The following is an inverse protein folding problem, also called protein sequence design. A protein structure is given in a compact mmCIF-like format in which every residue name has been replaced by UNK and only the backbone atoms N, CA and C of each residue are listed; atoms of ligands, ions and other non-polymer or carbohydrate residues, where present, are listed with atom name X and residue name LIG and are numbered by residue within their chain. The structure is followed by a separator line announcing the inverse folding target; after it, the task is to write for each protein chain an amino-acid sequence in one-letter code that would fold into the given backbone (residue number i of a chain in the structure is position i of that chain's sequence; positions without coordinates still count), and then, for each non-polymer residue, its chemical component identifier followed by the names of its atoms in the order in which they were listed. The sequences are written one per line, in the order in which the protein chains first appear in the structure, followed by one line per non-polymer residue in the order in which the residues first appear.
data_IF_984285167922
#
_entry.id   IF_984285167922
#
_cell.length_a   1.000
_cell.length_b   1.000
_cell.length_c   1.000
_cell.angle_alpha   90.00
_cell.angle_beta   90.00
_cell.angle_gamma   90.00
#
_symmetry.space_group_name_H-M   'P 1'
#
loop_
_entity.id
_entity.type
_entity.pdbx_description
1 polymer ?
#
# COMPACT_ATOMS: atom_id res chain seq x y z
N UNK A 1 89.19 3.62 -11.43
CA UNK A 1 90.29 4.53 -10.48
C UNK A 1 89.69 4.92 -9.01
N UNK A 2 90.08 4.62 -8.29
CA UNK A 2 89.66 4.63 -6.62
C UNK A 2 89.93 5.88 -5.82
N UNK A 3 89.65 6.80 -5.54
CA UNK A 3 90.01 6.70 -4.21
C UNK A 3 88.90 7.09 -3.14
N UNK A 4 89.31 7.13 -1.89
CA UNK A 4 88.85 6.62 -0.72
C UNK A 4 89.35 7.89 0.51
N UNK A 5 88.49 8.09 1.68
CA UNK A 5 88.87 8.18 3.21
C UNK A 5 87.42 8.08 3.39
N UNK A 6 87.41 7.67 4.67
CA UNK A 6 87.31 6.85 6.43
C UNK A 6 87.07 7.63 7.17
N UNK A 7 86.57 7.53 8.32
CA UNK A 7 87.00 6.72 9.45
C UNK A 7 85.63 6.23 10.63
N UNK A 8 85.24 5.09 10.77
CA UNK A 8 85.31 4.32 12.41
C UNK A 8 84.75 5.22 13.62
N UNK A 9 83.65 4.98 14.15
CA UNK A 9 83.71 3.38 15.10
C UNK A 9 82.46 3.20 15.88
N UNK A 10 81.59 1.97 16.04
CA UNK A 10 82.63 0.71 16.69
C UNK A 10 81.01 0.33 17.43
N UNK A 11 81.25 -1.07 17.17
CA UNK A 11 80.69 -1.71 18.47
C UNK A 11 78.87 -2.46 18.27
N UNK A 12 78.92 -3.69 18.33
CA UNK A 12 77.91 -5.02 18.70
C UNK A 12 77.15 -4.74 19.70
N UNK A 13 75.82 -4.57 20.06
CA UNK A 13 74.87 -5.47 20.97
C UNK A 13 73.48 -5.74 20.66
N UNK A 14 73.28 -6.85 20.63
CA UNK A 14 71.79 -7.12 20.57
C UNK A 14 70.68 -7.16 21.86
N UNK A 15 69.75 -6.46 22.16
CA UNK A 15 68.99 -5.96 22.75
C UNK A 15 67.17 -5.89 22.14
N UNK A 16 66.44 -6.62 22.18
CA UNK A 16 64.60 -6.06 22.32
C UNK A 16 64.51 -4.89 21.89
N UNK A 17 63.30 -5.05 20.49
CA UNK A 17 62.51 -4.17 19.89
C UNK A 17 61.52 -3.84 21.39
N UNK A 18 61.22 -2.54 21.37
CA UNK A 18 59.66 -2.13 22.54
C UNK A 18 59.14 -1.56 21.67
N UNK A 19 57.98 -2.68 21.97
CA UNK A 19 56.57 -2.48 20.99
C UNK A 19 55.69 -1.12 21.27
N UNK A 20 56.27 -0.43 19.46
CA UNK A 20 55.50 1.32 19.33
C UNK A 20 53.93 1.40 19.81
N UNK A 21 53.74 2.19 20.51
CA UNK A 21 51.81 2.64 21.08
C UNK A 21 51.49 3.48 19.79
N UNK A 22 50.32 2.78 19.63
CA UNK A 22 49.70 3.72 18.07
C UNK A 22 49.58 5.43 19.04
N UNK A 23 49.23 6.20 18.07
CA UNK A 23 48.93 7.68 17.97
C UNK A 23 47.76 7.97 19.06
N UNK A 24 47.65 9.12 19.81
CA UNK A 24 46.54 9.34 20.74
C UNK A 24 45.27 9.85 19.25
N UNK A 25 44.12 9.67 20.02
CA UNK A 25 42.81 10.01 19.63
C UNK A 25 42.51 11.22 19.85
N UNK A 26 41.80 12.32 19.53
CA UNK A 26 41.70 13.75 19.74
C UNK A 26 40.49 13.70 21.35
N UNK A 27 40.48 14.18 22.09
CA UNK A 27 39.82 14.44 23.22
C UNK A 27 37.99 15.07 23.12
N UNK A 28 36.93 14.17 23.13
CA UNK A 28 35.91 14.50 23.50
C UNK A 28 35.40 14.60 24.77
N UNK A 29 34.69 16.02 24.67
CA UNK A 29 34.31 16.62 26.25
C UNK A 29 33.44 15.97 26.90
N UNK A 30 33.56 14.34 27.41
CA UNK A 30 32.21 13.41 28.08
C UNK A 30 32.14 14.23 29.43
N UNK A 31 31.44 15.40 30.12
CA UNK A 31 31.30 15.50 31.19
C UNK A 31 30.45 14.68 31.75
N UNK A 32 31.65 14.51 32.77
CA UNK A 32 30.94 13.22 33.95
C UNK A 32 29.74 13.74 34.86
N UNK A 33 28.34 13.13 34.41
CA UNK A 33 27.19 13.70 34.97
C UNK A 33 27.25 13.13 36.66
N UNK A 34 27.39 13.60 37.51
CA UNK A 34 27.28 13.02 39.09
C UNK A 34 25.81 13.02 38.96
N UNK A 35 25.96 11.19 39.32
CA UNK A 35 24.71 10.85 40.31
C UNK A 35 24.30 11.55 41.39
N UNK A 36 23.43 12.57 41.50
CA UNK A 36 22.04 13.02 42.30
C UNK A 36 20.77 12.03 42.54
N UNK A 37 20.71 11.17 43.60
CA UNK A 37 19.93 10.50 43.35
C UNK A 37 18.57 11.62 43.85
N UNK A 38 17.46 11.50 42.69
CA UNK A 38 16.34 12.48 42.50
C UNK A 38 15.59 11.66 42.90
N UNK A 39 14.45 12.38 43.83
CA UNK A 39 13.55 11.62 44.58
C UNK A 39 12.45 10.86 43.18
N UNK A 40 11.87 9.64 43.89
CA UNK A 40 10.66 9.13 42.86
C UNK A 40 9.53 9.65 42.88
N UNK A 41 9.05 10.07 41.91
CA UNK A 41 7.72 9.73 41.02
C UNK A 41 7.63 11.14 39.95
N UNK A 42 7.73 10.36 38.62
CA UNK A 42 7.27 10.99 37.75
C UNK A 42 7.09 10.04 36.53
N UNK A 43 5.27 10.52 36.33
CA UNK A 43 5.40 9.84 35.39
C UNK A 43 5.46 9.50 34.03
N UNK A 44 5.94 7.77 33.01
CA UNK A 44 6.70 7.86 32.17
C UNK A 44 6.67 8.86 30.88
N UNK A 45 7.74 9.44 30.47
CA UNK A 45 7.20 10.03 29.46
C UNK A 45 7.46 9.28 28.12
N UNK A 46 6.37 9.80 27.40
CA UNK A 46 6.33 8.81 25.81
C UNK A 46 7.98 8.67 25.11
N UNK A 47 8.34 7.50 25.18
CA UNK A 47 9.83 7.54 24.58
C UNK A 47 9.35 8.29 22.80
N UNK A 48 10.68 9.12 22.74
CA UNK A 48 10.37 9.70 21.22
C UNK A 48 11.58 8.71 20.77
N UNK A 49 10.73 8.60 19.64
CA UNK A 49 11.15 7.53 18.90
C UNK A 49 12.84 8.11 18.40
N UNK A 50 14.16 6.64 18.60
CA UNK A 50 15.13 6.81 18.06
C UNK A 50 16.03 6.70 16.55
N UNK A 51 16.49 7.42 16.32
CA UNK A 51 17.21 7.48 14.97
C UNK A 51 16.35 5.81 13.73
N UNK A 52 17.10 4.83 14.64
CA UNK A 52 16.84 4.02 14.11
C UNK A 52 15.15 3.38 13.95
N UNK A 53 14.61 3.46 14.98
CA UNK A 53 12.79 3.51 15.01
C UNK A 53 12.34 4.23 13.61
N UNK A 54 12.83 5.83 13.85
CA UNK A 54 12.61 6.27 12.89
C UNK A 54 12.99 5.85 11.43
N UNK A 55 14.23 4.94 10.92
CA UNK A 55 14.59 4.48 9.52
C UNK A 55 13.69 3.44 9.27
N UNK A 56 13.30 2.26 10.08
CA UNK A 56 12.46 1.48 9.75
C UNK A 56 11.12 1.68 9.84
N UNK A 57 10.66 2.75 10.33
CA UNK A 57 9.01 3.13 10.04
C UNK A 57 9.07 3.69 8.19
N UNK A 58 9.75 4.63 8.62
CA UNK A 58 10.01 5.33 6.68
C UNK A 58 10.02 3.64 5.92
N UNK A 59 10.93 3.41 6.14
CA UNK A 59 10.71 1.94 5.23
C UNK A 59 10.09 1.08 5.06
N UNK A 60 9.14 0.94 6.68
CA UNK A 60 8.12 -0.01 6.52
C UNK A 60 6.84 1.17 5.85
N UNK A 61 6.93 2.12 5.53
CA UNK A 61 5.82 3.27 4.10
C UNK A 61 6.27 3.00 3.40
N UNK A 62 7.48 2.75 3.07
CA UNK A 62 8.18 2.95 1.63
C UNK A 62 7.62 0.95 1.41
N UNK A 63 8.05 0.20 1.86
CA UNK A 63 7.33 -1.06 1.42
C UNK A 63 5.94 -1.18 1.25
N UNK A 64 4.86 -0.46 2.21
CA UNK A 64 3.91 -0.59 1.87
C UNK A 64 3.34 0.32 0.63
N UNK A 65 4.00 1.05 0.34
CA UNK A 65 3.60 2.36 -0.97
C UNK A 65 3.86 1.10 -1.50
N UNK A 66 5.40 0.41 -2.10
CA UNK A 66 5.86 -0.21 -3.32
C UNK A 66 4.21 -1.60 -3.41
N UNK A 67 3.93 -2.09 -2.08
CA UNK A 67 2.90 -3.40 -2.23
C UNK A 67 1.61 -2.63 -2.95
N UNK A 68 1.26 -1.69 -2.59
CA UNK A 68 -0.47 -1.18 -3.42
C UNK A 68 0.01 -0.92 -4.71
N UNK A 69 1.10 0.04 -4.91
CA UNK A 69 1.59 -0.09 -6.34
C UNK A 69 1.64 -1.37 -7.58
N UNK A 70 2.39 -2.01 -6.81
CA UNK A 70 2.76 -3.50 -7.32
C UNK A 70 1.18 -4.52 -7.27
N UNK A 71 0.53 -4.12 -6.15
CA UNK A 71 -0.88 -4.53 -6.66
C UNK A 71 -1.84 -4.19 -7.58
N UNK A 72 -1.72 -2.97 -7.93
CA UNK A 72 -2.37 -2.26 -8.43
C UNK A 72 -1.76 -2.47 -10.51
N UNK A 73 -0.23 -2.71 -10.46
CA UNK A 73 0.01 -3.30 -11.37
C UNK A 73 -0.12 -4.92 -11.81
N UNK A 74 -0.34 -5.28 -11.01
CA UNK A 74 -0.92 -6.52 -11.05
C UNK A 74 -1.89 -7.19 -11.96
N UNK A 75 -3.21 -5.90 -11.02
CA UNK A 75 -4.52 -5.66 -11.70
C UNK A 75 -4.37 -5.66 -12.76
N UNK A 76 -3.88 -5.06 -13.36
CA UNK A 76 -4.11 -4.04 -14.06
C UNK A 76 -4.04 -4.52 -15.57
N UNK A 77 -2.93 -5.53 -15.44
CA UNK A 77 -2.49 -6.42 -16.21
C UNK A 77 -3.02 -7.98 -16.68
N UNK A 78 -3.66 -7.90 -15.14
CA UNK A 78 -4.20 -9.48 -15.00
C UNK A 78 -5.96 -9.51 -15.61
N UNK A 79 -6.37 -8.20 -15.71
CA UNK A 79 -7.86 -8.02 -16.23
C UNK A 79 -7.24 -7.69 -18.08
N UNK A 80 -5.97 -7.07 -18.43
CA UNK A 80 -6.03 -6.78 -19.81
C UNK A 80 -5.81 -8.41 -20.50
N UNK A 81 -4.78 -8.73 -19.32
CA UNK A 81 -4.00 -10.55 -20.31
C UNK A 81 -4.20 -11.79 -19.93
N UNK A 82 -5.04 -11.86 -18.48
CA UNK A 82 -5.99 -13.13 -18.33
C UNK A 82 -7.42 -12.92 -18.30
N UNK A 83 -8.37 -11.50 -17.97
CA UNK A 83 -9.32 -11.51 -18.76
C UNK A 83 -9.74 -11.26 -19.62
N UNK A 84 -8.79 -10.27 -20.34
CA UNK A 84 -9.07 -10.53 -21.93
C UNK A 84 -9.69 -9.09 -21.94
N UNK A 85 -9.78 -8.06 -21.42
CA UNK A 85 -10.36 -6.90 -21.02
C UNK A 85 -10.06 -5.78 -22.13
N UNK A 86 -10.56 -5.19 -22.98
CA UNK A 86 -10.17 -4.21 -24.05
C UNK A 86 -9.05 -5.06 -25.10
N UNK A 87 -8.01 -4.12 -25.54
CA UNK A 87 -7.25 -4.10 -26.25
C UNK A 87 -5.42 -4.06 -25.56
N UNK A 88 -4.97 -5.17 -25.62
CA UNK A 88 -3.70 -5.66 -25.25
C UNK A 88 -2.58 -4.04 -25.63
N UNK A 89 -2.10 -3.92 -24.61
CA UNK A 89 -0.85 -2.32 -24.58
C UNK A 89 0.43 -2.79 -24.24
N UNK A 90 1.65 -2.19 -24.05
CA UNK A 90 2.40 -2.54 -24.07
C UNK A 90 2.79 -2.46 -22.54
N UNK A 91 3.40 -3.46 -21.60
CA UNK A 91 3.73 -3.58 -19.63
C UNK A 91 4.79 -2.46 -20.05
N UNK A 92 4.37 -1.58 -19.04
CA UNK A 92 6.00 -0.50 -18.47
C UNK A 92 6.36 0.77 -19.70
N UNK A 93 5.43 0.75 -20.43
CA UNK A 93 5.76 1.68 -21.25
C UNK A 93 4.78 2.96 -21.76
N UNK A 94 3.45 2.95 -20.27
CA UNK A 94 2.62 4.16 -20.64
C UNK A 94 1.88 3.80 -21.60
N UNK A 95 1.17 2.61 -21.79
CA UNK A 95 0.34 2.05 -22.40
C UNK A 95 -1.29 2.40 -22.26
N UNK A 96 -2.01 2.48 -22.90
CA UNK A 96 -3.41 3.25 -22.78
C UNK A 96 -4.64 1.32 -23.22
N UNK A 97 -5.28 1.26 -22.15
CA UNK A 97 -6.28 0.25 -22.55
C UNK A 97 -7.82 0.64 -22.60
N UNK A 98 -8.28 1.16 -23.83
CA UNK A 98 -9.93 1.66 -23.50
C UNK A 98 -10.64 0.94 -22.95
N UNK A 99 -10.38 -0.10 -22.32
CA UNK A 99 -11.49 -0.90 -21.31
C UNK A 99 -11.21 -0.30 -19.91
N UNK A 100 -10.20 0.14 -19.86
CA UNK A 100 -10.00 0.76 -18.66
C UNK A 100 -10.28 2.11 -18.36
N UNK A 101 -11.01 2.70 -17.49
CA UNK A 101 -12.03 3.73 -17.77
C UNK A 101 -11.87 4.69 -16.50
N UNK A 102 -10.77 4.08 -15.93
CA UNK A 102 -9.91 5.72 -14.93
C UNK A 102 -8.40 5.81 -15.50
N UNK A 103 -7.84 6.45 -14.42
CA UNK A 103 -6.21 6.91 -15.23
C UNK A 103 -6.43 7.01 -16.17
N UNK A 104 -7.61 7.60 -17.41
CA UNK A 104 -7.23 8.28 -18.75
C UNK A 104 -6.75 6.57 -19.32
N UNK A 105 -7.18 5.43 -18.79
CA UNK A 105 -7.15 4.54 -19.54
C UNK A 105 -5.00 3.72 -19.79
N UNK A 106 -4.61 4.79 -19.01
CA UNK A 106 -3.19 3.96 -18.23
C UNK A 106 -3.32 2.84 -17.21
N UNK A 107 -2.52 1.78 -17.89
CA UNK A 107 -1.88 0.89 -17.04
C UNK A 107 -1.28 1.51 -16.23
N UNK A 108 -0.91 0.99 -14.75
CA UNK A 108 -0.48 0.97 -13.35
C UNK A 108 0.93 1.03 -13.90
N UNK A 109 1.94 1.61 -14.00
CA UNK A 109 3.42 1.64 -14.36
C UNK A 109 3.92 0.56 -13.16
N UNK A 110 5.19 -0.13 -12.87
CA UNK A 110 6.07 -0.21 -11.91
C UNK A 110 6.64 0.77 -11.34
N UNK A 111 7.14 1.45 -12.57
CA UNK A 111 7.87 2.43 -11.95
C UNK A 111 7.49 3.88 -12.67
N UNK A 112 7.38 4.91 -12.36
CA UNK A 112 7.81 5.66 -10.91
C UNK A 112 6.60 4.88 -10.00
N UNK A 113 6.87 4.68 -8.60
CA UNK A 113 5.94 4.13 -8.08
C UNK A 113 5.28 5.28 -7.37
N UNK A 114 3.54 5.39 -7.95
CA UNK A 114 2.66 6.77 -8.31
C UNK A 114 1.77 5.93 -7.39
N UNK A 115 1.22 6.56 -6.15
CA UNK A 115 0.37 5.99 -5.49
C UNK A 115 -1.17 6.82 -5.92
N UNK A 116 -1.92 6.35 -6.09
CA UNK A 116 -3.03 7.07 -6.91
C UNK A 116 -4.08 7.65 -5.44
N UNK A 117 -4.48 6.97 -4.22
CA UNK A 117 -5.06 7.64 -3.33
C UNK A 117 -6.43 7.50 -3.58
N UNK A 118 -7.49 6.97 -4.96
CA UNK A 118 -8.51 7.45 -5.45
C UNK A 118 -9.63 6.65 -4.53
N UNK A 119 -9.29 5.62 -3.90
CA UNK A 119 -10.03 4.39 -3.07
C UNK A 119 -10.50 3.34 -3.97
N UNK A 120 -10.81 3.90 -4.99
CA UNK A 120 -11.24 2.70 -6.05
C UNK A 120 -9.68 2.27 -6.67
N UNK A 121 -9.19 1.12 -6.84
CA UNK A 121 -8.35 0.59 -8.06
C UNK A 121 -8.21 0.70 -9.03
N UNK A 122 -9.27 -0.07 -9.67
CA UNK A 122 -9.77 0.28 -11.20
C UNK A 122 -11.29 0.09 -11.42
N UNK A 123 -11.50 0.36 -12.75
CA UNK A 123 -12.53 0.31 -13.05
C UNK A 123 -12.68 0.35 -14.49
N UNK A 124 -13.28 -1.27 -14.92
CA UNK A 124 -13.39 -1.94 -16.46
C UNK A 124 -14.44 -1.78 -16.97
N UNK A 125 -14.80 -1.42 -18.50
CA UNK A 125 -15.66 -2.35 -19.43
C UNK A 125 -15.12 -3.66 -19.72
N UNK A 126 -15.98 -4.78 -19.07
CA UNK A 126 -16.08 -6.04 -19.64
C UNK A 126 -16.71 -6.46 -20.91
N UNK A 127 -15.79 -7.20 -21.46
CA UNK A 127 -15.93 -7.67 -22.38
C UNK A 127 -16.90 -9.36 -22.52
N UNK A 128 -18.10 -9.45 -23.09
CA UNK A 128 -18.50 -10.48 -22.86
C UNK A 128 -19.30 -11.09 -21.76
N UNK A 129 -19.26 -10.27 -20.33
CA UNK A 129 -19.66 -10.28 -19.13
C UNK A 129 -21.09 -10.18 -19.07
N UNK A 130 -21.91 -10.34 -18.32
CA UNK A 130 -23.64 -10.27 -17.88
C UNK A 130 -23.28 -8.76 -17.90
N UNK A 131 -22.54 -7.89 -16.62
CA UNK A 131 -22.89 -6.95 -16.48
C UNK A 131 -21.44 -5.87 -16.97
N UNK A 132 -21.53 -5.07 -17.53
CA UNK A 132 -20.42 -4.29 -18.91
C UNK A 132 -19.74 -3.70 -18.05
N UNK A 133 -19.50 -3.44 -16.18
CA UNK A 133 -18.08 -2.81 -15.48
C UNK A 133 -17.54 -4.00 -14.26
N UNK A 134 -16.80 -3.89 -14.25
CA UNK A 134 -15.88 -4.32 -13.19
C UNK A 134 -15.54 -3.27 -12.54
N UNK A 135 -15.50 -3.51 -11.41
CA UNK A 135 -14.84 -2.31 -10.00
C UNK A 135 -14.09 -3.16 -9.22
N UNK A 136 -12.84 -3.06 -9.34
CA UNK A 136 -11.64 -4.12 -9.29
C UNK A 136 -10.77 -3.26 -7.67
N UNK A 137 -10.67 -3.66 -6.97
CA UNK A 137 -9.86 -3.21 -5.43
C UNK A 137 -8.18 -4.16 -5.61
N UNK A 138 -6.85 -4.09 -5.44
CA UNK A 138 -6.03 -4.61 -5.53
C UNK A 138 -5.48 -4.75 -4.70
N UNK A 139 -4.93 -5.90 -3.96
CA UNK A 139 -4.17 -6.47 -2.65
C UNK A 139 -3.22 -7.11 -2.92
N UNK A 140 -1.96 -6.47 -2.13
CA UNK A 140 -1.06 -6.85 -1.89
C UNK A 140 -0.19 -7.94 -0.66
N UNK A 141 0.39 -8.63 0.04
CA UNK A 141 0.57 -9.30 0.70
C UNK A 141 1.67 -9.98 0.83
N UNK A 142 2.66 -10.19 1.74
CA UNK A 142 4.27 -11.25 2.12
C UNK A 142 3.29 -12.72 2.88
N UNK A 143 1.95 -12.21 3.29
CA UNK A 143 1.20 -13.35 4.49
C UNK A 143 -0.35 -13.88 2.90
N UNK A 144 -0.01 -14.88 2.84
CA UNK A 144 -0.58 -15.52 1.56
C UNK A 144 -1.66 -15.75 2.33
N UNK A 145 -1.78 -16.00 3.80
CA UNK A 145 -3.13 -16.78 4.42
C UNK A 145 -4.31 -15.27 4.66
N UNK A 146 -3.86 -14.58 4.25
CA UNK A 146 -4.60 -13.09 4.55
C UNK A 146 -6.14 -13.52 4.33
N UNK A 147 -7.32 -13.68 5.02
CA UNK A 147 -8.76 -13.28 4.46
C UNK A 147 -9.05 -12.19 3.62
N UNK A 148 -10.24 -12.11 2.87
CA UNK A 148 -10.79 -10.86 2.57
C UNK A 148 -11.23 -10.50 3.27
N UNK A 149 -11.90 -10.95 4.38
CA UNK A 149 -12.44 -10.03 6.05
C UNK A 149 -10.93 -9.18 6.61
N UNK A 150 -9.80 -9.58 6.37
CA UNK A 150 -8.51 -8.82 7.24
C UNK A 150 -8.11 -7.93 6.15
N UNK A 151 -8.44 -7.84 4.79
CA UNK A 151 -7.87 -7.23 3.62
C UNK A 151 -9.04 -6.00 3.18
N UNK A 152 -10.07 -6.09 3.76
CA UNK A 152 -11.19 -5.26 3.11
C UNK A 152 -11.06 -3.43 4.39
N UNK A 153 -11.09 -2.70 4.43
CA UNK A 153 -11.14 -1.56 5.08
C UNK A 153 -12.48 -1.65 5.95
N UNK A 154 -12.98 -0.22 6.57
CA UNK A 154 -14.00 0.27 6.54
C UNK A 154 -14.10 1.77 6.56
N UNK A 155 -15.22 2.80 6.18
CA UNK A 155 -14.80 4.15 5.66
C UNK A 155 -16.90 4.49 6.03
N UNK A 156 -16.09 5.91 6.90
CA UNK A 156 -17.43 6.70 7.20
C UNK A 156 -17.77 7.16 6.16
N UNK A 157 -19.27 7.28 5.98
CA UNK A 157 -19.80 8.66 5.26
C UNK A 157 -20.03 9.96 5.48
N UNK A 158 -19.21 10.11 6.75
CA UNK A 158 -18.80 11.63 6.61
C UNK A 158 -17.78 12.32 6.27
N UNK A 159 -18.30 13.07 5.29
CA UNK A 159 -17.30 14.01 4.38
C UNK A 159 -16.06 13.52 4.50
N UNK A 160 -15.44 12.65 3.63
CA UNK A 160 -14.15 12.91 3.57
C UNK A 160 -13.18 14.00 3.44
N UNK A 161 -13.50 14.60 4.58
CA UNK A 161 -12.39 15.64 4.56
C UNK A 161 -10.79 15.53 4.61
N UNK A 162 -10.49 16.42 3.58
CA UNK A 162 -8.25 16.37 3.65
C UNK A 162 -7.55 15.20 3.68
N UNK A 163 -7.34 14.81 2.90
CA UNK A 163 -5.82 14.64 2.33
C UNK A 163 -5.39 13.76 3.72
N UNK A 164 -5.02 12.24 4.63
CA UNK A 164 -3.77 12.08 4.80
C UNK A 164 -3.59 10.01 5.12
N UNK A 165 -3.20 9.32 4.63
CA UNK A 165 -2.38 8.48 5.17
C UNK A 165 -3.37 7.22 6.23
N UNK A 166 -3.82 6.21 5.42
CA UNK A 166 -4.39 5.05 6.46
C UNK A 166 -3.09 4.03 6.66
N UNK A 167 -2.33 4.12 7.04
CA UNK A 167 -1.64 3.40 7.50
C UNK A 167 -2.92 3.08 9.02
N UNK A 168 -2.70 1.57 9.63
CA UNK A 168 -3.68 1.67 10.87
C UNK A 168 -2.43 1.43 11.63
N UNK A 169 -2.83 1.69 12.92
CA UNK A 169 -2.25 1.55 14.48
C UNK A 169 -3.42 1.76 15.66
N UNK A 170 -3.84 1.18 16.25
CA UNK A 170 -4.64 1.64 17.64
C UNK A 170 -4.52 2.19 18.44
N UNK A 171 -4.80 2.90 19.26
CA UNK A 171 -5.06 3.44 20.23
C UNK A 171 -6.55 4.68 20.44
N UNK A 172 -6.87 4.38 21.70
CA UNK A 172 -8.31 4.90 22.23
C UNK A 172 -7.99 6.35 22.91
N UNK A 173 -8.97 7.57 22.85
CA UNK A 173 -10.13 7.35 23.59
C UNK A 173 -11.38 8.88 23.28
N UNK A 174 -12.08 9.16 23.23
CA UNK A 174 -13.12 9.71 23.88
C UNK A 174 -13.82 11.00 23.01
N UNK A 175 -14.81 10.89 22.23
CA UNK A 175 -16.06 11.04 23.63
C UNK A 175 -16.79 11.92 23.36
N UNK A 176 -17.83 12.59 22.26
CA UNK A 176 -18.94 13.33 21.95
C UNK A 176 -20.51 12.21 21.77
N UNK A 177 -20.78 11.96 22.47
CA UNK A 177 -22.39 11.20 21.97
C UNK A 177 -23.41 13.03 21.40
N UNK A 178 -23.74 12.28 19.73
CA UNK A 178 -24.77 13.11 19.01
C UNK A 178 -25.62 12.14 18.46
N UNK A 179 -26.65 12.10 19.41
CA UNK A 179 -27.86 11.60 19.22
C UNK A 179 -28.70 12.86 18.95
N UNK A 180 -29.39 12.58 17.48
CA UNK A 180 -30.84 12.90 16.62
C UNK A 180 -29.48 13.71 15.16
N UNK A 181 -30.75 12.89 14.30
CA UNK A 181 -30.68 13.40 12.91
C UNK A 181 -31.37 12.52 11.80
N UNK A 182 -32.56 11.70 12.85
CA UNK A 182 -33.97 11.15 11.37
C UNK A 182 -34.01 12.82 10.39
N UNK A 183 -33.58 12.42 9.17
CA UNK A 183 -33.63 13.42 8.33
C UNK A 183 -33.60 12.50 6.72
N UNK A 184 -34.71 11.98 6.63
CA UNK A 184 -35.53 11.25 5.14
C UNK A 184 -34.63 12.15 4.01
N UNK A 185 -34.05 11.66 3.08
CA UNK A 185 -33.22 11.86 1.89
C UNK A 185 -33.60 10.44 1.01
N UNK A 186 -34.72 10.99 0.35
CA UNK A 186 -35.63 9.73 -0.86
C UNK A 186 -34.94 9.37 -1.62
N UNK A 187 -34.11 7.92 -1.84
CA UNK A 187 -33.18 7.69 -3.39
C UNK A 187 -32.06 7.00 -2.75
N UNK A 188 -31.59 6.86 -1.36
CA UNK A 188 -30.50 5.87 -1.08
C UNK A 188 -30.92 4.89 -1.40
N UNK A 189 -30.16 3.59 -2.29
CA UNK A 189 -30.07 2.10 -2.01
C UNK A 189 -29.63 1.89 -0.73
N UNK A 190 -30.55 0.91 0.16
CA UNK A 190 -30.66 0.72 0.93
C UNK A 190 -28.79 0.05 1.78
N UNK A 191 -28.29 1.27 1.97
CA UNK A 191 -26.57 1.02 2.19
C UNK A 191 -26.27 0.41 3.34
N UNK A 192 -25.99 -0.71 2.90
CA UNK A 192 -25.49 -1.75 4.22
C UNK A 192 -24.44 -1.26 5.38
N UNK A 193 -24.84 -1.10 6.54
CA UNK A 193 -23.25 -0.40 7.56
C UNK A 193 -23.65 -1.08 8.40
N UNK A 194 -22.25 -1.57 8.78
CA UNK A 194 -21.95 -2.26 9.56
C UNK A 194 -21.95 -1.93 11.20
N UNK A 195 -22.48 -3.09 12.21
CA UNK A 195 -22.60 -2.22 13.72
C UNK A 195 -22.21 -1.19 14.07
N UNK A 196 -21.22 -0.93 13.64
CA UNK A 196 -19.85 0.82 13.98
C UNK A 196 -20.57 1.63 13.15
N UNK A 197 -21.60 1.96 12.40
CA UNK A 197 -21.96 2.47 11.63
C UNK A 197 -21.05 2.95 10.13
N UNK A 198 -20.41 2.25 9.97
CA UNK A 198 -19.50 2.54 9.08
C UNK A 198 -19.84 1.80 7.76
N UNK A 199 -19.81 2.08 6.31
CA UNK A 199 -19.82 0.76 5.79
C UNK A 199 -18.22 0.25 4.85
N UNK A 200 -18.50 -1.32 4.76
CA UNK A 200 -17.03 -1.94 4.43
C UNK A 200 -17.04 -1.48 3.22
N UNK A 201 -15.54 -1.33 2.88
CA UNK A 201 -14.90 -1.45 1.43
C UNK A 201 -15.04 -2.19 0.85
N UNK A 202 -15.25 -1.95 -0.72
CA UNK A 202 -15.87 -3.22 -1.99
C UNK A 202 -17.43 -3.36 -1.48
N UNK A 203 -18.21 -2.65 -0.73
CA UNK A 203 -19.79 -2.81 -0.26
C UNK A 203 -20.55 -1.67 -1.23
N UNK A 204 -21.73 -2.00 -2.16
CA UNK A 204 -22.43 -1.66 -2.86
C UNK A 204 -22.30 -0.23 -2.57
N UNK A 205 -22.96 0.41 -1.42
CA UNK A 205 -23.21 1.40 -0.87
C UNK A 205 -22.02 2.34 -0.58
N UNK A 206 -20.44 1.78 -0.43
CA UNK A 206 -19.38 2.07 -0.61
C UNK A 206 -18.94 2.55 -2.22
N UNK A 207 -19.14 1.62 -2.98
CA UNK A 207 -18.70 2.28 -3.79
C UNK A 207 -19.58 3.19 -4.85
N UNK A 208 -21.29 2.98 -4.81
CA UNK A 208 -22.02 4.05 -4.88
C UNK A 208 -22.06 5.57 -3.97
N UNK A 209 -20.80 5.74 -3.09
CA UNK A 209 -20.80 7.03 -2.73
C UNK A 209 -20.13 7.76 -3.90
N UNK A 210 -20.56 8.86 -4.42
CA UNK A 210 -20.75 9.58 -5.54
C UNK A 210 -19.47 10.36 -5.47
N UNK A 211 -18.89 10.97 -4.45
CA UNK A 211 -17.04 11.42 -4.44
C UNK A 211 -16.36 10.38 -4.28
N UNK A 212 -16.37 9.22 -4.01
CA UNK A 212 -15.63 8.11 -4.16
C UNK A 212 -15.62 7.45 -5.75
N UNK A 213 -16.95 7.02 -6.18
CA UNK A 213 -16.51 6.83 -8.00
C UNK A 213 -16.53 7.68 -8.65
N UNK A 214 -17.09 9.04 -8.43
CA UNK A 214 -16.38 10.47 -8.86
C UNK A 214 -14.87 10.74 -8.99
N UNK A 215 -14.30 10.45 -8.04
CA UNK A 215 -13.14 10.76 -8.13
C UNK A 215 -12.13 9.68 -8.99
N UNK A 216 -12.65 8.64 -9.04
CA UNK A 216 -12.10 7.06 -9.86
C UNK A 216 -12.26 7.38 -11.43
N UNK A 217 -13.91 7.90 -12.18
CA UNK A 217 -14.32 7.95 -13.40
C UNK A 217 -14.43 9.47 -13.82
N UNK A 218 -14.88 10.19 -12.73
CA UNK A 218 -15.18 11.53 -13.30
C UNK A 218 -15.89 11.64 -13.60
N UNK A 219 -16.67 12.77 -13.37
CA UNK A 219 -18.15 12.78 -12.89
C UNK A 219 -18.98 13.20 -13.95
N UNK A 220 -18.33 13.41 -15.27
CA UNK A 220 -18.80 13.53 -16.35
C UNK A 220 -18.70 11.87 -17.59
N UNK A 221 -17.91 11.07 -16.79
CA UNK A 221 -18.01 9.79 -17.42
C UNK A 221 -19.19 9.25 -17.59
N UNK A 222 -19.44 8.61 -18.41
CA UNK A 222 -21.22 7.94 -18.76
C UNK A 222 -21.18 6.74 -18.18
N UNK A 223 -19.73 5.87 -17.72
CA UNK A 223 -19.66 4.54 -17.05
C UNK A 223 -20.09 5.20 -15.36
N UNK A 224 -19.75 6.56 -14.90
CA UNK A 224 -20.21 7.28 -13.52
C UNK A 224 -21.74 6.89 -13.79
N UNK A 225 -22.29 7.74 -14.75
CA UNK A 225 -23.97 7.74 -14.51
C UNK A 225 -24.32 6.36 -14.58
N UNK A 226 -24.09 5.60 -15.62
CA UNK A 226 -24.72 4.68 -15.16
C UNK A 226 -24.31 3.53 -14.35
N UNK A 227 -23.11 3.55 -13.19
CA UNK A 227 -23.02 2.74 -12.08
C UNK A 227 -23.56 3.62 -11.05
N UNK A 228 -23.88 4.57 -10.86
CA UNK A 228 -24.39 5.58 -10.25
C UNK A 228 -25.77 5.13 -10.05
N UNK A 229 -26.34 5.04 -11.42
CA UNK A 229 -28.07 5.28 -11.35
C UNK A 229 -28.32 3.70 -11.27
N UNK A 230 -27.70 2.80 -11.89
CA UNK A 230 -28.24 1.33 -11.90
C UNK A 230 -27.22 0.48 -11.20
N UNK A 231 -26.66 1.39 -10.59
CA UNK A 231 -25.86 0.13 -9.30
C UNK A 231 -25.56 -1.20 -9.51
N UNK A 232 -25.67 -2.06 -9.06
CA UNK A 232 -25.10 -3.39 -8.83
C UNK A 232 -25.08 -4.11 -9.98
N UNK A 233 -26.69 -4.10 -10.82
CA UNK A 233 -26.88 -4.88 -11.88
C UNK A 233 -25.96 -4.31 -12.97
N UNK A 234 -25.28 -3.51 -12.91
CA UNK A 234 -24.23 -2.70 -14.11
C UNK A 234 -22.45 -3.08 -13.75
N UNK A 235 -22.49 -3.51 -12.85
CA UNK A 235 -21.19 -4.03 -12.40
C UNK A 235 -21.08 -4.82 -11.30
N UNK A 236 -20.12 -6.09 -12.05
CA UNK A 236 -19.29 -6.66 -10.70
C UNK A 236 -17.97 -6.13 -9.57
N UNK A 237 -18.32 -6.91 -8.79
CA UNK A 237 -16.76 -6.21 -7.85
C UNK A 237 -15.72 -7.66 -7.71
N UNK A 238 -14.95 -7.05 -7.89
CA UNK A 238 -13.39 -7.91 -7.95
C UNK A 238 -12.65 -7.89 -6.99
N UNK A 239 -11.96 -8.02 -5.90
CA UNK A 239 -10.59 -7.84 -4.95
C UNK A 239 -9.71 -9.23 -5.20
N UNK A 240 -8.63 -8.31 -6.10
CA UNK A 240 -7.71 -9.16 -6.56
C UNK A 240 -6.85 -9.29 -5.44
N UNK A 241 -5.78 -10.32 -4.97
CA UNK A 241 -5.23 -10.31 -3.78
C UNK A 241 -3.52 -11.76 -4.98
N UNK A 242 -2.77 -10.71 -4.54
CA UNK A 242 -1.62 -11.31 -4.75
C UNK A 242 -0.47 -11.89 -3.60
N UNK A 243 -0.14 -13.16 -3.27
CA UNK A 243 1.19 -12.89 -2.83
C UNK A 243 2.19 -13.41 -3.09
N UNK A 244 3.04 -12.44 -2.27
CA UNK A 244 4.77 -11.68 -3.10
C UNK A 244 5.80 -13.43 -3.32
N UNK A 245 5.24 -14.31 -3.25
CA UNK A 245 6.01 -15.27 -4.11
C UNK A 245 6.33 -15.09 -5.39
N UNK A 246 5.25 -14.40 -5.82
CA UNK A 246 4.78 -14.26 -7.32
C UNK A 246 5.07 -13.42 -7.62
N UNK A 247 5.88 -12.17 -6.55
CA UNK A 247 6.01 -10.98 -7.00
C UNK A 247 7.39 -10.82 -6.67
N UNK A 248 8.94 -11.76 -6.79
CA UNK A 248 9.97 -11.30 -6.73
C UNK A 248 10.27 -10.53 -7.59
N UNK A 249 10.01 -10.77 -9.32
CA UNK A 249 10.27 -10.17 -10.18
C UNK A 249 10.23 -8.92 -10.22
N UNK A 250 8.95 -8.75 -9.83
CA UNK A 250 8.60 -7.59 -9.72
C UNK A 250 9.25 -6.19 -8.54
N UNK A 251 10.12 -7.20 -7.17
CA UNK A 251 10.98 -6.63 -6.55
C UNK A 251 12.07 -6.29 -6.94
N UNK A 252 12.73 -7.73 -7.95
CA UNK A 252 13.80 -7.19 -8.63
C UNK A 252 14.00 -6.18 -9.72
N UNK A 253 12.78 -6.49 -10.89
CA UNK A 253 12.30 -5.16 -11.76
C UNK A 253 12.69 -3.97 -11.08
N UNK A 254 12.19 -3.46 -10.46
CA UNK A 254 12.13 -1.72 -9.53
C UNK A 254 13.11 -1.76 -9.19
N UNK A 255 14.48 -2.63 -8.26
CA UNK A 255 15.69 -2.13 -7.53
C UNK A 255 16.12 -1.68 -9.49
N UNK A 256 16.15 -2.83 -10.62
CA UNK A 256 16.91 -2.61 -11.55
C UNK A 256 16.67 -0.98 -12.26
N UNK A 257 14.96 -0.63 -12.45
CA UNK A 257 14.84 0.68 -12.76
C UNK A 257 15.04 1.67 -11.89
N UNK A 258 15.04 1.32 -10.73
CA UNK A 258 15.62 2.54 -9.93
C UNK A 258 16.80 2.69 -10.37
N UNK A 259 17.93 2.13 -10.45
CA UNK A 259 19.21 2.22 -10.65
C UNK A 259 19.60 2.39 -12.56
N UNK A 260 17.96 2.51 -12.88
CA UNK A 260 18.44 3.31 -14.41
C UNK A 260 18.89 2.26 -15.40
N UNK A 261 18.11 1.11 -14.73
CA UNK A 261 18.82 -0.66 -15.75
C UNK A 261 17.49 -0.50 -16.51
N UNK A 262 17.39 -1.01 -17.65
CA UNK A 262 16.41 -1.54 -19.19
C UNK A 262 16.22 -2.94 -17.91
N UNK A 263 14.68 -3.15 -17.57
CA UNK A 263 14.19 -3.99 -17.77
C UNK A 263 13.19 -4.62 -18.68
N UNK A 264 13.69 -6.28 -19.43
CA UNK A 264 12.48 -6.24 -20.22
C UNK A 264 11.50 -7.07 -19.85
N UNK A 265 10.21 -6.42 -20.67
CA UNK A 265 9.20 -6.88 -20.39
C UNK A 265 8.33 -8.35 -19.83
N UNK A 266 8.80 -9.41 -20.39
CA UNK A 266 8.91 -10.53 -19.70
C UNK A 266 9.57 -11.06 -18.50
N UNK A 267 10.42 -10.01 -18.25
CA UNK A 267 11.32 -10.11 -16.87
C UNK A 267 10.42 -10.14 -15.93
N UNK A 268 9.42 -9.78 -15.74
CA UNK A 268 7.84 -9.64 -14.64
C UNK A 268 6.61 -9.63 -15.47
N UNK A 269 6.39 -10.34 -16.29
CA UNK A 269 4.98 -10.56 -17.16
C UNK A 269 4.01 -11.30 -16.57
N UNK A 270 4.38 -11.48 -15.14
CA UNK A 270 3.74 -13.06 -14.61
C UNK A 270 2.54 -12.26 -13.73
N UNK A 271 1.31 -11.98 -14.44
CA UNK A 271 0.48 -11.63 -13.37
C UNK A 271 -0.81 -12.03 -12.59
N UNK A 272 -0.07 -13.29 -11.88
CA UNK A 272 -0.81 -14.69 -11.71
C UNK A 272 -1.53 -14.18 -10.22
N UNK A 273 -2.97 -14.23 -10.49
CA UNK A 273 -3.92 -13.83 -9.07
C UNK A 273 -3.77 -14.87 -8.23
N UNK A 274 -3.31 -15.01 -7.00
CA UNK A 274 -3.24 -15.93 -5.76
C UNK A 274 -4.79 -16.20 -5.62
N UNK A 275 -5.67 -15.31 -5.19
CA UNK A 275 -6.78 -15.75 -4.82
C UNK A 275 -7.77 -14.43 -5.68
N UNK A 276 -8.83 -14.61 -5.75
CA UNK A 276 -10.04 -13.94 -6.39
C UNK A 276 -11.01 -13.91 -5.59
N UNK A 277 -11.88 -12.87 -5.23
CA UNK A 277 -13.29 -12.99 -4.45
C UNK A 277 -13.99 -11.99 -5.51
N UNK A 278 -15.03 -12.11 -5.65
CA UNK A 278 -16.02 -11.82 -6.50
C UNK A 278 -17.33 -11.74 -5.27
N UNK A 279 -18.34 -10.85 -5.91
CA UNK A 279 -20.08 -9.98 -5.96
C UNK A 279 -20.10 -11.10 -4.50
N UNK A 280 -20.23 -12.59 -4.66
CA UNK A 280 -20.71 -13.73 -3.44
C UNK A 280 -20.10 -13.41 -2.38
N UNK A 281 -18.56 -13.52 -2.71
CA UNK A 281 -17.49 -13.38 -1.47
C UNK A 281 -17.34 -11.97 -0.75
N UNK A 282 -17.80 -11.51 -1.00
CA UNK A 282 -17.76 -9.84 -0.93
C UNK A 282 -18.93 -9.38 0.25
N UNK A 283 -20.33 -9.54 -0.72
CA UNK A 283 -21.04 -9.83 0.35
C UNK A 283 -21.21 -10.54 1.54
N UNK A 284 -20.61 -11.39 1.54
CA UNK A 284 -20.58 -12.16 2.65
C UNK A 284 -19.67 -11.56 3.85
N UNK A 285 -18.91 -11.08 3.50
CA UNK A 285 -18.22 -9.98 4.39
C UNK A 285 -18.52 -8.58 4.83
N UNK A 286 -19.85 -8.30 4.04
CA UNK A 286 -20.41 -6.85 4.08
C UNK A 286 -21.55 -7.05 5.04
N UNK A 287 -22.35 -8.61 5.05
CA UNK A 287 -23.18 -9.31 5.93
C UNK A 287 -23.31 -9.45 7.20
N UNK A 288 -21.82 -9.93 6.97
CA UNK A 288 -21.26 -10.37 8.82
C UNK A 288 -20.88 -8.93 9.42
N UNK A 289 -20.69 -8.38 8.84
CA UNK A 289 -20.17 -7.31 9.85
C UNK A 289 -21.45 -6.01 10.11
N UNK A 290 -22.60 -6.06 9.12
CA UNK A 290 -23.37 -5.73 9.52
C UNK A 290 -24.33 -6.40 10.30
N UNK A 291 -23.76 -7.76 10.78
CA UNK A 291 -24.41 -8.43 11.93
C UNK A 291 -25.31 -9.36 11.30
N UNK A 292 -25.52 -9.33 9.90
CA UNK A 292 -26.35 -9.99 9.04
C UNK A 292 -26.40 -11.37 8.90
N UNK A 293 -26.73 -12.29 9.82
CA UNK A 293 -26.47 -13.93 10.05
C UNK A 293 -27.92 -14.51 9.56
N UNK A 294 -27.93 -15.67 8.83
CA UNK A 294 -29.15 -16.88 8.71
C UNK A 294 -30.11 -15.91 7.44
N UNK A 295 -31.41 -15.82 7.98
CA UNK A 295 -32.71 -15.58 7.60
C UNK A 295 -32.58 -14.24 6.85
N UNK A 296 -31.73 -13.49 7.92
CA UNK A 296 -31.82 -12.09 6.94
C UNK A 296 -30.66 -11.84 5.74
N UNK A 297 -30.27 -13.09 5.09
CA UNK A 297 -29.66 -12.64 3.99
C UNK A 297 -30.65 -12.89 2.47
N UNK A 298 -31.69 -13.47 2.92
CA UNK A 298 -32.76 -13.86 1.52
C UNK A 298 -33.47 -12.44 0.95
N UNK A 299 -32.46 -11.24 0.67
CA UNK A 299 -33.56 -10.08 0.36
C UNK A 299 -33.13 -9.94 -1.28
#
# INVERSE_FOLDING_TARGET
MAWWRKTTFGGSSSVKAPTGTPAAKPETHAKAGTQEKAPHSDPAQPQTPNAAQQRTARFKTLANKFLGVMGEHMADYHCQDTKGWGAKTAHDGGGINPAKLNDGGHLVQLWPTLVRGRGIDAVWKTTGAAKPYAIIEAKASYDPTKSLKALLGEAGDKTEGASTAATASAGRRGGRSGNKGSGGSSGATDTIRQTNGKVTQMGHGWIQNTRRLGRALGTASAAFGDIRDRGEKVYSRHVLFFSIPQAVAHAEALIKLIAQQSVPTDFHAAHEVTREWGDSAIDKVVDNRAGLEGAARKR
#
